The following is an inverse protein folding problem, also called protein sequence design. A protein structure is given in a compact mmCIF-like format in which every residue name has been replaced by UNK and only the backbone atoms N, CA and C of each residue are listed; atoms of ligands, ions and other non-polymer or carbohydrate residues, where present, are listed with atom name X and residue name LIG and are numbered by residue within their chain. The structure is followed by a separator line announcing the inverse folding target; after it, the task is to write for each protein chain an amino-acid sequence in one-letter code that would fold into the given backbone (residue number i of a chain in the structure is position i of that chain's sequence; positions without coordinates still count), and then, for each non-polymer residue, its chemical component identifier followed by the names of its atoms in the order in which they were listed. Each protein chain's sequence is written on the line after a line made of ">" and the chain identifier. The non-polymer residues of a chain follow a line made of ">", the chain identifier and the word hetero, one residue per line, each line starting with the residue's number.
data_IF_464164298486
#
_entry.id   IF_464164298486
#
_cell.length_a   1.000
_cell.length_b   1.000
_cell.length_c   1.000
_cell.angle_alpha   90.00
_cell.angle_beta   90.00
_cell.angle_gamma   90.00
#
_symmetry.space_group_name_H-M   'P 1'
#
loop_
_entity.id
_entity.type
_entity.pdbx_description
1 polymer ?
#
# COMPACT_ATOMS: atom_id res chain seq x y z
N UNK A 1 47.69 10.18 7.67
CA UNK A 1 48.52 11.06 7.07
C UNK A 1 47.73 11.50 6.19
N UNK A 2 47.46 12.74 5.73
CA UNK A 2 47.48 14.08 6.03
C UNK A 2 46.24 14.95 5.77
N UNK A 3 45.64 15.43 6.63
CA UNK A 3 44.98 17.14 6.19
C UNK A 3 45.91 17.79 6.02
N UNK A 4 46.14 18.16 5.00
CA UNK A 4 46.44 19.68 5.21
C UNK A 4 45.83 21.10 5.53
N UNK A 5 46.48 21.86 6.69
CA UNK A 5 45.89 23.30 6.94
C UNK A 5 46.43 24.28 6.05
N UNK A 6 45.13 24.87 5.59
CA UNK A 6 45.40 26.07 5.15
C UNK A 6 44.54 27.30 5.96
N UNK A 7 45.76 28.18 6.11
CA UNK A 7 44.95 29.11 6.91
C UNK A 7 45.01 30.51 6.35
N UNK A 8 43.89 30.67 6.14
CA UNK A 8 43.10 32.04 5.24
C UNK A 8 42.05 32.23 5.13
N UNK A 9 41.59 33.79 5.97
CA UNK A 9 39.84 33.24 6.50
C UNK A 9 38.89 34.11 4.94
N UNK A 10 37.56 33.86 5.14
CA UNK A 10 36.85 34.58 4.61
C UNK A 10 36.68 34.75 2.68
N UNK A 11 35.88 33.21 2.54
CA UNK A 11 34.77 33.96 1.39
C UNK A 11 34.09 32.72 1.08
N UNK A 12 32.75 32.62 1.10
CA UNK A 12 31.43 31.82 0.82
C UNK A 12 31.78 30.05 0.23
N UNK A 13 31.77 28.94 0.55
CA UNK A 13 31.73 27.64 0.32
C UNK A 13 32.11 26.72 1.13
N UNK A 14 30.91 27.04 1.57
CA UNK A 14 30.38 25.56 3.02
C UNK A 14 30.35 24.49 1.93
N UNK A 15 31.38 23.64 1.88
CA UNK A 15 31.54 22.62 0.83
C UNK A 15 30.28 21.47 1.68
N UNK A 16 29.84 20.73 0.61
CA UNK A 16 28.85 20.24 0.18
C UNK A 16 29.87 18.92 0.92
N UNK A 17 29.50 18.53 2.20
CA UNK A 17 29.13 17.22 3.25
C UNK A 17 27.67 16.91 3.02
N UNK A 18 27.25 16.12 2.14
CA UNK A 18 26.06 15.58 1.32
C UNK A 18 26.57 14.32 2.29
N UNK A 19 26.64 13.78 3.44
CA UNK A 19 26.74 12.88 3.96
C UNK A 19 24.91 12.30 3.37
N UNK A 20 25.06 11.60 2.47
CA UNK A 20 23.77 10.63 2.22
C UNK A 20 23.54 9.24 3.09
N UNK A 21 23.47 9.73 4.66
CA UNK A 21 22.03 9.28 5.09
C UNK A 21 20.77 9.13 4.69
N UNK A 22 20.88 8.25 3.98
CA UNK A 22 19.27 7.81 3.00
C UNK A 22 18.66 7.86 4.54
N UNK A 23 17.88 8.70 4.69
CA UNK A 23 16.49 9.17 5.76
C UNK A 23 15.78 7.74 5.33
N UNK A 24 15.97 6.47 5.63
CA UNK A 24 15.22 5.45 5.24
C UNK A 24 13.78 6.11 6.10
N UNK A 25 12.71 6.27 5.13
CA UNK A 25 11.41 7.08 5.54
C UNK A 25 10.74 6.07 6.33
N UNK A 26 10.45 6.64 8.16
CA UNK A 26 10.00 6.14 9.04
C UNK A 26 8.66 5.00 8.58
N UNK A 27 8.06 5.78 7.29
CA UNK A 27 6.82 4.52 7.36
C UNK A 27 7.78 3.12 6.52
N UNK A 28 8.67 3.38 5.54
CA UNK A 28 9.43 2.40 5.03
C UNK A 28 10.06 1.05 6.08
N UNK A 29 10.10 1.65 6.90
CA UNK A 29 10.68 0.15 8.30
C UNK A 29 9.37 0.14 9.15
N UNK A 30 8.20 0.50 9.00
CA UNK A 30 7.23 0.48 9.82
C UNK A 30 6.08 0.20 9.07
N UNK A 31 5.92 -1.17 8.53
CA UNK A 31 4.59 -1.21 7.17
C UNK A 31 3.65 -1.36 8.04
N UNK A 32 3.15 -1.50 9.07
CA UNK A 32 2.15 -1.59 9.72
C UNK A 32 1.81 -0.44 10.54
N UNK A 33 1.37 1.21 9.86
CA UNK A 33 0.99 2.03 11.08
C UNK A 33 -0.24 1.69 11.82
N UNK A 34 -0.02 1.95 12.91
CA UNK A 34 -1.61 1.90 13.15
C UNK A 34 -3.05 2.73 13.36
N UNK A 35 -2.48 3.42 11.99
CA UNK A 35 -3.27 3.86 11.66
C UNK A 35 -3.60 4.43 10.29
N UNK A 36 -3.76 3.45 9.35
CA UNK A 36 -3.64 3.48 7.59
C UNK A 36 -4.70 4.07 7.04
N UNK A 37 -5.02 5.15 7.36
CA UNK A 37 -6.11 5.90 7.02
C UNK A 37 -4.99 7.33 6.10
N UNK A 38 -4.45 6.99 5.68
CA UNK A 38 -3.25 8.19 4.54
C UNK A 38 -3.91 8.04 3.30
N UNK A 39 -4.30 9.69 3.00
CA UNK A 39 -4.89 8.84 1.41
C UNK A 39 -4.48 8.83 0.64
N UNK A 40 -4.76 7.83 -0.81
CA UNK A 40 -4.13 7.30 -1.83
C UNK A 40 -2.65 8.02 -2.13
N UNK A 41 -2.94 9.25 -2.24
CA UNK A 41 -1.70 9.97 -2.65
C UNK A 41 -0.50 10.11 -2.42
N UNK A 42 -0.85 10.05 -1.00
CA UNK A 42 0.19 10.25 0.20
C UNK A 42 0.81 8.38 0.43
N UNK A 43 0.29 7.67 0.02
CA UNK A 43 0.29 5.98 0.17
C UNK A 43 1.16 5.40 -0.91
N UNK A 44 1.14 6.39 -2.23
CA UNK A 44 1.85 6.47 -3.72
C UNK A 44 3.09 7.07 -3.58
N UNK A 45 3.51 8.18 -2.85
CA UNK A 45 4.46 8.74 -1.94
C UNK A 45 5.18 7.74 -1.39
N UNK A 46 4.92 7.41 -0.35
CA UNK A 46 5.58 6.62 0.21
C UNK A 46 5.95 5.62 -0.41
N UNK A 47 5.48 4.68 -1.40
CA UNK A 47 5.78 3.17 -1.86
C UNK A 47 6.87 3.58 -2.78
N UNK A 48 6.81 5.32 -3.47
CA UNK A 48 8.19 5.43 -4.45
C UNK A 48 9.08 5.74 -3.82
N UNK A 49 9.36 5.79 -1.98
CA UNK A 49 10.45 5.99 -1.24
C UNK A 49 11.14 5.14 -0.68
N UNK A 50 10.71 3.82 -0.76
CA UNK A 50 10.63 2.43 -0.39
C UNK A 50 11.65 1.56 -1.46
N UNK A 51 12.49 1.94 -0.70
CA UNK A 51 13.63 0.50 -1.66
C UNK A 51 13.36 -0.80 -1.72
N UNK A 52 12.98 -1.54 -0.69
CA UNK A 52 11.79 -2.65 -0.60
C UNK A 52 11.12 -3.04 -0.98
N UNK A 53 10.68 -3.68 -2.64
CA UNK A 53 9.82 -3.50 -3.32
C UNK A 53 8.55 -4.56 -2.89
N UNK A 54 8.55 -5.10 -1.68
CA UNK A 54 7.54 -5.43 -1.09
C UNK A 54 6.66 -4.53 -0.16
N UNK A 55 7.37 -3.95 0.64
CA UNK A 55 6.86 -2.75 1.14
C UNK A 55 6.09 -1.45 -0.05
N UNK A 56 7.19 -1.13 -1.09
CA UNK A 56 6.69 -0.18 -2.36
C UNK A 56 5.22 -0.96 -2.50
N UNK A 57 4.99 -2.15 -2.98
CA UNK A 57 3.93 -2.65 -3.60
C UNK A 57 3.13 -2.55 -2.24
N UNK A 58 3.25 -2.94 -1.07
CA UNK A 58 2.17 -2.62 -0.13
C UNK A 58 1.67 -1.48 0.29
N UNK A 59 2.30 -0.37 0.23
CA UNK A 59 1.61 0.92 -0.10
C UNK A 59 1.06 1.52 -1.19
N UNK A 60 1.50 0.87 -2.11
CA UNK A 60 0.68 0.58 -3.08
C UNK A 60 -0.83 0.33 -3.66
N UNK A 61 -0.52 -0.86 -3.18
CA UNK A 61 -1.89 -1.52 -3.15
C UNK A 61 -3.15 -0.99 -2.32
N UNK A 62 -2.52 -0.70 -0.89
CA UNK A 62 -2.99 0.03 -0.02
C UNK A 62 -4.41 1.69 -0.51
N UNK A 63 -2.99 2.02 -1.61
CA UNK A 63 -3.32 3.22 -2.41
C UNK A 63 -4.79 2.80 -3.51
N UNK A 64 -4.47 1.33 -3.93
CA UNK A 64 -5.39 1.87 -5.10
C UNK A 64 -6.37 0.56 -4.39
N UNK A 65 -6.52 -0.33 -3.70
CA UNK A 65 -7.40 -0.74 -3.20
C UNK A 65 -8.28 0.43 -2.10
N UNK A 66 -8.03 1.53 -1.40
CA UNK A 66 -8.55 2.67 -1.50
C UNK A 66 -9.58 3.47 -2.34
N UNK A 67 -8.75 3.78 -3.30
CA UNK A 67 -9.28 4.57 -4.69
C UNK A 67 -10.62 3.19 -5.18
N UNK A 68 -10.55 2.06 -5.09
CA UNK A 68 -11.69 1.18 -5.46
C UNK A 68 -13.29 1.24 -4.27
N UNK A 69 -12.82 1.31 -3.11
CA UNK A 69 -13.77 1.51 -1.96
C UNK A 69 -14.53 2.78 -2.47
N UNK A 70 -13.31 3.60 -2.78
CA UNK A 70 -14.02 5.20 -2.64
C UNK A 70 -15.32 5.54 -4.42
N UNK A 71 -14.42 4.55 -5.22
CA UNK A 71 -15.65 4.31 -6.39
C UNK A 71 -16.94 3.23 -5.86
N UNK A 72 -16.79 2.58 -5.32
CA UNK A 72 -17.81 1.52 -4.73
C UNK A 72 -18.90 2.97 -4.24
N UNK A 73 -18.52 3.04 -3.34
CA UNK A 73 -19.13 4.55 -2.22
C UNK A 73 -19.71 5.67 -3.49
N UNK A 74 -19.36 5.87 -4.54
CA UNK A 74 -19.56 7.11 -4.94
C UNK A 74 -20.58 6.39 -5.91
N UNK A 75 -20.66 5.22 -6.64
CA UNK A 75 -21.24 4.11 -7.41
C UNK A 75 -22.69 4.21 -6.62
N UNK A 76 -22.85 3.81 -4.97
CA UNK A 76 -23.90 3.63 -4.38
C UNK A 76 -24.58 4.90 -4.15
N UNK A 77 -24.28 5.92 -3.83
CA UNK A 77 -24.03 7.04 -3.25
C UNK A 77 -25.65 7.76 -4.96
N UNK A 78 -25.20 7.06 -5.93
CA UNK A 78 -25.80 7.68 -7.29
C UNK A 78 -27.20 6.77 -7.71
N UNK A 79 -27.15 5.75 -7.19
CA UNK A 79 -28.14 4.61 -6.79
C UNK A 79 -29.00 4.51 -6.37
N UNK A 80 -30.22 5.11 -6.68
CA UNK A 80 -31.41 5.63 -5.77
C UNK A 80 -32.46 4.87 -5.33
N UNK A 81 -32.44 3.51 -6.48
CA UNK A 81 -33.94 3.05 -6.49
C UNK A 81 -33.87 1.48 -7.04
N UNK A 82 -32.63 0.48 -6.93
CA UNK A 82 -32.77 -0.65 -6.36
C UNK A 82 -31.53 -1.41 -5.72
N UNK A 83 -31.95 -3.23 -5.33
CA UNK A 83 -30.89 -3.77 -4.58
C UNK A 83 -29.81 -3.14 -4.82
N UNK A 84 -28.62 -3.07 -3.80
CA UNK A 84 -27.32 -2.51 -4.22
C UNK A 84 -26.20 -3.70 -4.04
N UNK A 85 -25.83 -3.93 -4.48
CA UNK A 85 -25.14 -5.21 -4.99
C UNK A 85 -23.30 -4.41 -3.92
N UNK A 86 -23.48 -3.28 -4.87
CA UNK A 86 -22.09 -1.95 -4.49
C UNK A 86 -21.63 -1.75 -3.45
N UNK A 87 -22.06 -1.67 -2.34
CA UNK A 87 -22.53 -1.86 -1.04
C UNK A 87 -21.83 -2.83 -0.13
N UNK A 88 -22.73 -4.15 -0.77
CA UNK A 88 -22.21 -5.86 -0.66
C UNK A 88 -20.74 -5.24 -0.97
N UNK A 89 -20.16 -5.39 -1.66
CA UNK A 89 -19.46 -5.28 -2.46
C UNK A 89 -18.34 -4.55 -1.46
N UNK A 90 -17.99 -3.00 -1.22
CA UNK A 90 -17.43 -2.46 -0.20
C UNK A 90 -17.62 -2.80 0.80
N UNK A 91 -18.08 -3.74 1.53
CA UNK A 91 -18.25 -3.72 2.92
C UNK A 91 -17.39 -5.41 2.62
N UNK A 92 -18.01 -6.39 1.66
CA UNK A 92 -17.00 -7.45 1.72
C UNK A 92 -15.57 -7.58 1.78
N UNK A 93 -14.90 -6.66 0.67
CA UNK A 93 -13.71 -5.80 0.41
C UNK A 93 -13.09 -5.44 1.84
N UNK A 94 -13.46 -4.63 2.29
CA UNK A 94 -12.82 -4.11 3.23
C UNK A 94 -13.15 -4.89 4.71
N UNK A 95 -13.45 -5.82 4.81
CA UNK A 95 -13.71 -6.73 5.67
C UNK A 95 -12.34 -7.37 5.58
N UNK A 96 -12.55 -8.11 4.43
CA UNK A 96 -11.17 -9.07 3.47
C UNK A 96 -10.01 -8.57 3.74
N UNK A 97 -9.77 -7.32 3.69
CA UNK A 97 -8.29 -6.69 3.20
C UNK A 97 -8.18 -6.30 5.14
N UNK A 98 -8.92 -6.10 5.69
CA UNK A 98 -8.51 -5.54 7.32
C UNK A 98 -8.22 -6.68 8.16
N UNK A 99 -8.72 -8.35 7.79
CA UNK A 99 -8.52 -8.81 8.18
C UNK A 99 -7.35 -9.67 8.07
N UNK A 100 -7.01 -9.64 6.46
CA UNK A 100 -5.77 -9.83 5.99
C UNK A 100 -4.46 -8.60 6.08
N UNK A 101 -4.90 -7.44 6.53
CA UNK A 101 -3.55 -6.99 7.56
C UNK A 101 -3.52 -6.77 8.70
N UNK A 102 -4.36 -7.69 9.96
CA UNK A 102 -4.13 -7.83 11.00
C UNK A 102 -3.54 -9.06 11.33
N UNK A 103 -3.60 -10.40 10.18
CA UNK A 103 -3.17 -11.21 9.95
C UNK A 103 -1.88 -11.54 9.66
N UNK A 104 -1.19 -10.45 8.58
CA UNK A 104 -0.02 -10.28 8.36
C UNK A 104 0.68 -9.40 8.87
N UNK A 105 0.09 -9.07 9.90
CA UNK A 105 0.96 -8.03 11.20
C UNK A 105 1.56 -8.35 12.05
N UNK A 106 0.44 -9.58 12.44
CA UNK A 106 0.84 -10.53 13.72
C UNK A 106 1.95 -11.01 12.72
N UNK A 107 1.82 -11.62 11.83
CA UNK A 107 2.54 -12.71 11.09
C UNK A 107 4.21 -12.08 11.24
N UNK A 108 4.04 -10.59 10.79
CA UNK A 108 5.44 -9.98 10.34
C UNK A 108 6.30 -9.42 11.50
N UNK A 109 5.39 -9.01 12.74
CA UNK A 109 5.81 -9.56 14.10
C UNK A 109 6.46 -10.57 14.90
N UNK A 110 5.78 -11.52 13.93
CA UNK A 110 6.69 -13.00 14.92
C UNK A 110 7.92 -13.02 13.86
N UNK A 111 8.63 -12.51 12.87
CA UNK A 111 9.74 -12.28 12.01
C UNK A 111 9.45 -13.54 10.73
N UNK A 112 7.88 -13.52 10.43
CA UNK A 112 7.70 -14.04 9.06
C UNK A 112 8.39 -13.04 7.64
N UNK A 113 9.41 -13.78 7.63
CA UNK A 113 9.69 -12.98 5.85
C UNK A 113 9.00 -13.01 4.85
N UNK A 114 7.87 -14.19 4.95
CA UNK A 114 6.93 -13.72 4.10
C UNK A 114 5.97 -13.22 4.04
N UNK A 115 5.47 -12.78 5.39
CA UNK A 115 4.21 -12.31 5.45
C UNK A 115 4.19 -10.52 4.74
N UNK A 116 4.58 -9.75 4.18
CA UNK A 116 4.47 -9.01 3.24
C UNK A 116 4.01 -9.33 1.88
N UNK A 117 4.94 -10.14 1.64
CA UNK A 117 4.52 -11.13 0.16
C UNK A 117 2.97 -11.86 0.31
N UNK A 118 2.81 -12.39 0.99
CA UNK A 118 1.65 -13.01 1.50
C UNK A 118 0.56 -11.81 1.22
N UNK A 119 0.68 -10.81 1.94
CA UNK A 119 -0.27 -9.76 1.99
C UNK A 119 -0.43 -8.94 0.61
N UNK A 120 0.84 -8.71 -0.15
CA UNK A 120 0.51 -8.26 -1.75
C UNK A 120 -0.34 -9.30 -2.30
N UNK A 121 -0.14 -10.23 -2.51
CA UNK A 121 -0.43 -11.51 -3.25
C UNK A 121 -3.08 -11.19 -2.98
N UNK A 122 -2.84 -10.85 -1.53
CA UNK A 122 -4.13 -10.81 -1.47
C UNK A 122 -5.04 -9.64 -1.77
N UNK A 123 -4.03 -8.72 -1.74
CA UNK A 123 -4.44 -7.24 -2.15
C UNK A 123 -4.75 -7.37 -3.25
N UNK A 124 -3.73 -7.76 -4.09
CA UNK A 124 -3.91 -7.95 -6.06
C UNK A 124 -4.83 -8.68 -6.01
N UNK A 125 -5.12 -9.39 -5.70
CA UNK A 125 -6.49 -10.65 -5.96
C UNK A 125 -8.04 -9.76 -5.19
N UNK A 126 -7.83 -9.12 -4.22
CA UNK A 126 -8.62 -8.38 -3.98
C UNK A 126 -9.48 -7.27 -4.70
N UNK A 127 -8.18 -6.33 -5.13
CA UNK A 127 -8.20 -5.64 -6.36
C UNK A 127 -8.57 -6.38 -7.70
N UNK A 128 -8.14 -7.37 -8.15
CA UNK A 128 -8.98 -7.57 -9.37
C UNK A 128 -10.49 -7.87 -8.99
N UNK A 129 -10.94 -8.95 -8.38
CA UNK A 129 -12.15 -8.71 -8.00
C UNK A 129 -12.77 -7.58 -7.85
N UNK A 130 -12.65 -7.21 -7.00
CA UNK A 130 -13.06 -5.64 -6.98
C UNK A 130 -13.26 -5.09 -8.40
N UNK A 131 -12.05 -5.06 -9.44
CA UNK A 131 -12.46 -4.37 -10.31
C UNK A 131 -13.56 -5.07 -11.64
N UNK A 132 -13.53 -6.21 -11.12
CA UNK A 132 -14.79 -6.87 -11.98
C UNK A 132 -15.74 -7.03 -11.35
N UNK A 133 -16.04 -6.80 -10.14
CA UNK A 133 -17.36 -6.11 -9.87
C UNK A 133 -17.74 -4.67 -10.26
N UNK A 134 -17.40 -3.40 -10.10
CA UNK A 134 -17.13 -2.59 -10.16
C UNK A 134 -17.32 -2.56 -12.14
N UNK A 135 -16.66 -3.02 -12.90
CA UNK A 135 -17.18 -3.91 -14.25
C UNK A 135 -18.40 -4.08 -14.51
N UNK A 136 -19.36 -5.09 -13.21
CA UNK A 136 -20.35 -5.61 -13.77
C UNK A 136 -20.24 -7.15 -14.28
N UNK A 137 -18.60 -7.38 -14.06
CA UNK A 137 -18.36 -8.90 -14.84
C UNK A 137 -18.10 -10.14 -13.46
N UNK A 138 -19.04 -10.38 -12.88
CA UNK A 138 -19.90 -10.85 -11.46
C UNK A 138 -19.60 -12.27 -11.20
N UNK A 139 -19.57 -12.81 -13.01
CA UNK A 139 -19.08 -14.30 -13.46
C UNK A 139 -17.41 -14.33 -13.12
N UNK A 140 -17.13 -13.19 -13.32
CA UNK A 140 -15.83 -13.17 -13.85
C UNK A 140 -14.72 -13.23 -12.11
N UNK A 141 -15.02 -12.12 -11.48
CA UNK A 141 -15.02 -12.23 -9.92
C UNK A 141 -15.44 -13.40 -8.98
N UNK A 142 -16.74 -13.79 -9.53
CA UNK A 142 -16.78 -15.44 -8.36
C UNK A 142 -15.84 -16.29 -9.24
N UNK A 143 -15.41 -16.21 -10.59
CA UNK A 143 -14.37 -17.65 -10.63
C UNK A 143 -13.09 -17.26 -10.36
N UNK A 144 -12.24 -15.94 -10.31
CA UNK A 144 -11.58 -15.47 -9.32
C UNK A 144 -11.46 -15.88 -8.13
N UNK A 145 -12.85 -15.83 -7.71
CA UNK A 145 -12.58 -15.97 -5.29
C UNK A 145 -12.68 -17.73 -5.32
N UNK A 146 -12.48 -18.33 -6.51
CA UNK A 146 -12.46 -19.60 -6.71
C UNK A 146 -11.10 -20.28 -6.96
N UNK A 147 -10.23 -19.50 -7.59
CA UNK A 147 -9.16 -19.68 -7.80
C UNK A 147 -8.24 -19.74 -6.87
N UNK A 148 -7.50 -20.82 -6.83
CA UNK A 148 -6.07 -20.78 -5.44
C UNK A 148 -5.31 -19.78 -6.19
N UNK A 149 -5.11 -18.65 -4.84
CA UNK A 149 -4.19 -17.95 -5.08
C UNK A 149 -2.89 -18.35 -5.93
N UNK A 150 -2.49 -17.73 -7.04
CA UNK A 150 -1.11 -18.30 -7.62
C UNK A 150 0.35 -17.59 -7.04
N UNK A 151 0.76 -19.25 -6.92
CA UNK A 151 2.27 -18.76 -5.61
C UNK A 151 3.34 -17.76 -6.23
#
# INVERSE_FOLDING_TARGET
>A
MHCYRLIGPLLAGALFCLSGLAVADADCNRPFPGSSQQPPEQLRQIAKKCDRAEIANLFYNRAYHRELLEKFQHLHSLQTLKPNHDLAHYHTQRIFIALSEAFAQRAWEQGDGQALQQLNRQYDRSIEIAEYQLKGYDALAARTRQAPAKP
#
